data_IF_643000388894
#
_entry.id   IF_643000388894
#
_cell.length_a   1.000
_cell.length_b   1.000
_cell.length_c   1.000
_cell.angle_alpha   90.00
_cell.angle_beta   90.00
_cell.angle_gamma   90.00
#
_symmetry.space_group_name_H-M   'P 1'
#
loop_
_entity.id
_entity.type
_entity.pdbx_description
1 polymer ?
#
# COMPACT_ATOMS: atom_id res chain seq x y z
N UNK A 1 -7.58 -12.31 -13.06
CA UNK A 1 -6.82 -11.49 -12.13
C UNK A 1 -6.79 -12.20 -10.70
N UNK A 2 -6.09 -11.64 -10.37
CA UNK A 2 -5.68 -11.43 -8.56
C UNK A 2 -6.11 -10.64 -8.05
N UNK A 3 -6.73 -11.30 -6.62
CA UNK A 3 -7.02 -10.67 -5.82
C UNK A 3 -6.55 -11.11 -4.56
N UNK A 4 -6.43 -9.90 -3.77
CA UNK A 4 -5.99 -9.79 -2.26
C UNK A 4 -7.37 -9.09 -2.05
N UNK A 5 -7.74 -9.65 -0.44
CA UNK A 5 -8.26 -9.02 0.62
C UNK A 5 -7.70 -9.30 1.85
N UNK A 6 -7.54 -7.91 2.78
CA UNK A 6 -7.16 -8.25 4.08
C UNK A 6 -8.22 -7.51 5.26
N UNK A 7 -8.30 -7.91 5.95
CA UNK A 7 -8.73 -7.05 7.23
C UNK A 7 -8.39 -6.94 8.49
N UNK A 8 -8.02 -5.87 9.47
CA UNK A 8 -7.38 -6.01 10.88
C UNK A 8 -7.77 -5.36 11.68
N UNK A 9 -8.10 -5.27 13.05
CA UNK A 9 -8.39 -4.71 14.32
C UNK A 9 -7.64 -4.04 14.90
N UNK A 10 -7.12 -2.47 14.84
CA UNK A 10 -5.95 -2.00 15.69
C UNK A 10 -6.25 -0.98 16.67
N UNK A 11 -5.13 -1.44 17.81
CA UNK A 11 -5.79 0.07 18.47
C UNK A 11 -5.02 1.04 18.47
N UNK A 12 -5.14 2.03 17.19
CA UNK A 12 -4.49 2.90 17.04
C UNK A 12 -5.74 3.36 15.81
N UNK A 13 -6.59 5.01 16.18
CA UNK A 13 -6.90 5.91 15.36
C UNK A 13 -7.00 5.94 14.02
N UNK A 14 -7.49 5.51 13.39
CA UNK A 14 -8.00 5.61 11.73
C UNK A 14 -7.35 6.46 11.19
N UNK A 15 -7.57 7.65 12.03
CA UNK A 15 -6.14 9.08 10.79
C UNK A 15 -5.05 8.99 10.91
N UNK A 16 -4.58 7.82 12.33
CA UNK A 16 -2.90 7.62 12.16
C UNK A 16 -2.54 6.49 11.81
N UNK A 17 -4.08 5.73 11.10
CA UNK A 17 -3.27 4.57 10.19
C UNK A 17 -3.44 5.23 8.43
N UNK A 18 -3.95 5.89 8.43
CA UNK A 18 -4.28 6.80 7.13
C UNK A 18 -3.01 6.94 6.84
N UNK A 19 -2.62 8.38 7.62
CA UNK A 19 -0.84 8.60 7.24
C UNK A 19 0.14 7.89 7.15
N UNK A 20 -0.03 6.71 7.53
CA UNK A 20 1.18 5.78 7.98
C UNK A 20 0.91 5.06 6.02
N UNK A 21 -0.02 4.80 5.62
CA UNK A 21 -0.67 4.31 4.45
C UNK A 21 -0.12 5.06 3.31
N UNK A 22 -0.23 6.73 3.58
CA UNK A 22 -0.29 7.93 2.92
C UNK A 22 1.12 8.25 2.76
N UNK A 23 1.88 8.06 3.71
CA UNK A 23 3.26 8.95 3.84
C UNK A 23 4.46 7.89 3.03
N UNK A 24 4.00 7.27 1.23
CA UNK A 24 4.63 6.68 0.50
C UNK A 24 6.21 6.82 0.56
N UNK A 25 6.75 8.43 1.11
CA UNK A 25 8.60 8.14 0.52
C UNK A 25 9.10 7.56 2.10
N UNK A 26 8.18 7.06 3.28
CA UNK A 26 8.56 6.40 4.16
C UNK A 26 8.79 4.97 3.75
N UNK A 27 8.11 4.50 2.76
CA UNK A 27 8.13 2.67 2.68
C UNK A 27 9.31 2.11 2.33
N UNK A 28 10.33 2.82 1.74
CA UNK A 28 11.58 1.89 1.77
C UNK A 28 12.52 2.20 3.62
N UNK A 29 11.45 2.39 4.50
CA UNK A 29 12.34 2.55 5.78
C UNK A 29 12.02 1.24 6.41
N UNK A 30 10.66 0.52 5.97
CA UNK A 30 10.16 -0.55 7.03
C UNK A 30 9.53 -1.80 6.03
N UNK A 31 9.94 -1.33 4.68
CA UNK A 31 9.18 -2.53 3.20
C UNK A 31 10.55 -3.25 3.01
N UNK A 32 10.86 -4.36 3.15
CA UNK A 32 12.05 -4.56 2.79
C UNK A 32 12.23 -5.23 1.32
N UNK A 33 11.06 -5.00 0.46
CA UNK A 33 11.19 -4.81 -0.72
C UNK A 33 10.98 -4.22 -1.57
N UNK A 34 11.05 -2.59 -0.30
CA UNK A 34 10.82 -0.99 -1.53
C UNK A 34 12.31 -0.69 -1.67
N UNK A 35 12.54 -0.85 -2.49
CA UNK A 35 14.22 0.33 -3.14
C UNK A 35 13.80 1.66 -3.34
N UNK A 36 12.76 1.77 -3.67
CA UNK A 36 12.52 3.52 -3.44
C UNK A 36 10.97 3.87 -3.43
N UNK A 37 10.89 5.30 -3.17
CA UNK A 37 9.37 5.69 -3.27
C UNK A 37 8.91 7.19 -3.54
N UNK A 38 8.40 7.45 -4.55
CA UNK A 38 8.31 9.30 -4.35
C UNK A 38 7.30 9.20 -4.77
N UNK A 39 6.41 10.25 -4.72
CA UNK A 39 4.71 10.70 -4.26
C UNK A 39 4.78 12.71 -4.73
N UNK A 40 3.65 12.72 -5.32
CA UNK A 40 3.60 14.35 -5.65
C UNK A 40 2.47 14.56 -5.65
N UNK A 41 1.93 15.56 -5.07
CA UNK A 41 0.51 15.78 -5.03
C UNK A 41 -0.14 16.09 -6.04
N UNK A 42 -1.27 15.99 -6.07
CA UNK A 42 -2.39 16.25 -7.40
C UNK A 42 -3.19 17.33 -7.19
N UNK A 43 -3.74 17.92 -8.63
CA UNK A 43 -4.61 19.11 -8.28
C UNK A 43 -5.39 18.83 -7.71
N UNK A 44 -6.26 17.46 -8.10
CA UNK A 44 -7.79 16.79 -7.66
C UNK A 44 -7.95 16.45 -6.72
N UNK A 45 -6.13 16.74 -5.73
CA UNK A 45 -6.81 15.83 -4.32
C UNK A 45 -6.05 14.18 -4.72
N UNK A 46 -5.30 14.25 -3.35
CA UNK A 46 -4.49 12.80 -3.89
C UNK A 46 -3.06 12.34 -3.92
N UNK A 47 -2.47 11.94 -4.33
CA UNK A 47 -1.24 11.75 -4.56
C UNK A 47 -0.59 10.50 -6.14
N UNK A 48 0.27 10.73 -7.12
CA UNK A 48 0.89 10.62 -7.84
C UNK A 48 2.07 10.12 -7.51
N UNK A 49 1.82 8.24 -6.66
CA UNK A 49 2.90 7.83 -6.03
C UNK A 49 4.03 6.29 -7.00
N UNK A 50 4.81 6.57 -7.05
CA UNK A 50 6.03 5.57 -7.68
C UNK A 50 6.57 4.71 -6.67
N UNK A 51 6.19 3.62 -6.74
CA UNK A 51 7.24 2.52 -5.70
C UNK A 51 8.00 1.48 -6.99
N UNK A 52 8.93 1.44 -6.16
CA UNK A 52 10.18 0.43 -6.61
C UNK A 52 10.46 -0.35 -5.86
N UNK A 53 10.39 -1.82 -6.41
CA UNK A 53 10.14 -2.97 -5.83
C UNK A 53 11.53 -3.51 -6.50
N UNK A 54 12.65 -4.02 -5.78
CA UNK A 54 13.59 -4.60 -5.76
C UNK A 54 13.84 -5.69 -4.53
N UNK A 55 13.73 -7.17 -4.50
CA UNK A 55 13.70 -7.96 -4.15
C UNK A 55 13.96 -9.82 -4.62
N UNK A 56 14.98 -10.13 -3.95
CA UNK A 56 15.74 -11.39 -4.46
C UNK A 56 15.93 -11.53 -5.94
N UNK A 57 16.00 -10.30 -6.59
CA UNK A 57 16.90 -10.13 -8.17
C UNK A 57 15.72 -9.32 -8.90
N UNK A 58 14.08 -9.74 -8.25
CA UNK A 58 13.51 -9.03 -9.16
C UNK A 58 13.39 -7.38 -8.72
N UNK A 59 13.47 -6.74 -10.09
CA UNK A 59 13.36 -5.29 -10.26
C UNK A 59 12.03 -4.84 -10.91
N UNK A 60 11.23 -4.14 -10.78
CA UNK A 60 10.28 -3.75 -11.46
C UNK A 60 9.79 -2.40 -10.54
N UNK A 61 8.72 -1.61 -11.35
CA UNK A 61 8.22 -0.12 -10.45
C UNK A 61 7.09 -0.30 -11.04
N UNK A 62 5.89 0.70 -10.25
CA UNK A 62 4.77 0.97 -10.81
C UNK A 62 4.66 2.30 -10.12
N UNK A 63 3.56 2.54 -10.80
CA UNK A 63 2.68 4.10 -10.72
C UNK A 63 1.77 4.47 -10.15
N UNK A 64 0.73 4.81 -9.65
CA UNK A 64 -0.13 4.98 -9.16
C UNK A 64 -0.91 6.23 -9.15
N UNK A 65 -2.02 6.62 -9.37
CA UNK A 65 -2.90 7.95 -8.80
C UNK A 65 -3.75 7.45 -7.72
N UNK A 66 -3.59 8.30 -6.38
CA UNK A 66 -3.95 7.80 -4.99
C UNK A 66 -5.11 8.63 -5.11
N UNK A 67 -6.75 8.73 -4.68
CA UNK A 67 -7.45 9.57 -4.03
C UNK A 67 -7.50 9.35 -3.06
N UNK A 68 -7.06 10.28 -2.44
CA UNK A 68 -7.37 10.55 -0.78
C UNK A 68 -8.92 10.88 -0.14
N UNK A 69 -9.37 10.10 0.97
CA UNK A 69 -10.16 10.76 1.64
C UNK A 69 -9.91 10.90 2.92
N UNK A 70 -9.52 11.87 3.54
CA UNK A 70 -8.66 12.40 4.64
C UNK A 70 -9.47 11.38 6.06
N UNK A 71 -8.37 10.41 6.30
CA UNK A 71 -8.99 9.50 7.67
C UNK A 71 -9.56 8.81 7.51
N UNK A 72 -10.10 8.17 6.37
CA UNK A 72 -11.01 7.18 6.24
C UNK A 72 -10.84 6.30 4.65
N UNK A 73 -10.37 6.99 3.69
CA UNK A 73 -9.91 5.74 2.43
C UNK A 73 -8.95 6.63 1.43
N UNK A 74 -7.97 5.11 0.71
CA UNK A 74 -7.30 5.91 -0.18
C UNK A 74 -7.58 4.84 -1.39
N UNK A 75 -7.59 5.16 -2.34
CA UNK A 75 -8.27 4.85 -3.74
C UNK A 75 -7.29 4.55 -4.82
N UNK A 76 -6.98 3.70 -5.01
CA UNK A 76 -5.28 3.30 -5.50
C UNK A 76 -5.72 2.57 -7.08
N UNK A 77 -5.03 3.38 -8.25
CA UNK A 77 -5.53 2.97 -9.80
C UNK A 77 -3.94 3.00 -10.29
N UNK A 78 -4.21 1.94 -11.23
CA UNK A 78 -2.74 1.92 -12.16
C UNK A 78 -2.77 3.07 -12.84
N UNK A 79 -1.61 4.17 -13.21
CA UNK A 79 -0.98 5.08 -14.12
C UNK A 79 -0.02 4.00 -15.17
N UNK A 80 1.22 3.34 -14.28
CA UNK A 80 2.08 2.85 -15.31
C UNK A 80 2.38 1.71 -14.40
N UNK A 81 2.83 0.67 -15.37
CA UNK A 81 3.81 -0.15 -14.49
C UNK A 81 3.45 -1.55 -15.30
N UNK A 82 3.84 -2.87 -15.16
CA UNK A 82 3.81 -4.28 -15.50
C UNK A 82 2.51 -4.49 -15.58
N UNK A 83 1.00 -3.71 -15.22
CA UNK A 83 0.39 -4.25 -15.44
C UNK A 83 -0.90 -4.17 -16.44
N UNK A 84 -1.57 -5.05 -16.36
CA UNK A 84 -2.96 -4.99 -17.61
C UNK A 84 -3.71 -4.06 -16.59
N UNK A 85 -4.16 -4.27 -15.29
CA UNK A 85 -5.03 -3.76 -14.46
C UNK A 85 -4.36 -4.03 -12.98
N UNK A 86 -4.42 -2.83 -12.36
CA UNK A 86 -4.19 -2.52 -10.86
C UNK A 86 -5.24 -1.63 -9.86
N UNK A 87 -5.93 -2.44 -9.62
CA UNK A 87 -6.86 -1.27 -8.30
C UNK A 87 -6.78 -1.70 -7.13
N UNK A 88 -7.29 -0.94 -5.96
CA UNK A 88 -7.14 -1.14 -4.99
C UNK A 88 -7.49 -0.02 -3.87
N UNK A 89 -8.28 -0.66 -2.64
CA UNK A 89 -8.15 0.52 -1.51
C UNK A 89 -8.36 -0.25 -0.34
N UNK A 90 -8.01 1.32 0.19
CA UNK A 90 -7.63 1.28 1.87
C UNK A 90 -9.05 2.06 2.44
N UNK A 91 -9.40 1.34 3.39
CA UNK A 91 -10.74 1.73 4.38
C UNK A 91 -9.90 1.75 5.82
N UNK A 92 -10.17 2.91 6.67
CA UNK A 92 -9.70 3.00 7.67
C UNK A 92 -11.25 3.34 8.83
N UNK A 93 -12.02 2.49 8.97
CA UNK A 93 -13.68 2.17 9.89
C UNK A 93 -13.09 2.77 11.24
N UNK A 94 -13.55 3.83 11.87
CA UNK A 94 -12.94 4.35 12.86
C UNK A 94 -14.24 3.59 14.04
N UNK A 95 -13.61 2.78 15.17
CA UNK A 95 -14.28 1.79 16.14
C UNK A 95 -14.64 2.64 17.40
N UNK A 96 -13.41 3.53 17.44
CA UNK A 96 -13.50 4.55 18.51
C UNK A 96 -12.24 5.53 18.43
N UNK A 97 -11.96 6.77 19.24
CA UNK A 97 -10.75 7.56 19.32
C UNK A 97 -9.61 7.05 19.07
N UNK A 98 -9.92 5.95 19.43
CA UNK A 98 -8.20 5.42 20.21
C UNK A 98 -7.79 3.68 18.98
N UNK A 99 -8.90 3.46 18.26
CA UNK A 99 -8.98 1.89 17.16
C UNK A 99 -9.90 2.03 16.18
N UNK A 100 -9.31 1.60 15.14
CA UNK A 100 -10.05 1.11 13.81
C UNK A 100 -9.79 0.21 13.27
N UNK A 101 -10.98 -0.15 12.21
CA UNK A 101 -10.73 -1.69 11.36
C UNK A 101 -10.15 -1.35 10.05
N UNK A 102 -8.88 -1.76 9.85
CA UNK A 102 -8.23 -1.08 8.75
C UNK A 102 -8.56 -2.44 7.71
N UNK A 103 -8.77 -1.95 6.41
CA UNK A 103 -9.44 -3.25 5.40
C UNK A 103 -8.65 -2.27 4.05
N UNK A 104 -8.20 -3.80 3.51
CA UNK A 104 -7.29 -3.38 1.92
C UNK A 104 -7.78 -4.57 0.78
N UNK A 105 -8.37 -4.31 0.16
CA UNK A 105 -8.80 -4.60 -1.14
C UNK A 105 -7.61 -4.27 -2.14
N UNK A 106 -7.30 -5.41 -3.50
CA UNK A 106 -6.33 -5.11 -4.53
C UNK A 106 -6.99 -6.13 -5.31
N UNK A 107 -7.13 -5.45 -6.70
CA UNK A 107 -7.34 -6.62 -7.80
C UNK A 107 -6.35 -6.10 -8.84
N UNK A 108 -5.24 -7.27 -9.40
CA UNK A 108 -4.29 -7.00 -10.38
C UNK A 108 -4.16 -8.23 -11.01
N UNK A 109 -4.10 -7.71 -12.36
CA UNK A 109 -3.40 -8.74 -13.69
C UNK A 109 -2.29 -8.61 -14.46
N UNK A 110 -1.58 -8.45 -14.88
CA UNK A 110 0.13 -8.71 -15.41
C UNK A 110 -0.28 -8.13 -17.27
N UNK A 111 0.35 -7.59 -17.66
CA UNK A 111 0.65 -7.17 -19.15
C UNK A 111 0.75 -8.71 -19.76
N UNK A 112 1.65 -9.12 -19.62
CA UNK A 112 1.84 -10.68 -20.39
C UNK A 112 2.15 -11.62 -19.09
N UNK A 113 2.38 -13.06 -19.76
CA UNK A 113 2.04 -14.06 -18.80
C UNK A 113 3.98 -13.92 -18.78
N UNK A 114 4.74 -13.79 -19.24
CA UNK A 114 6.65 -13.79 -18.69
C UNK A 114 6.28 -12.71 -17.37
N UNK A 115 5.80 -11.51 -17.47
CA UNK A 115 5.68 -11.05 -16.19
C UNK A 115 5.27 -11.46 -15.11
N UNK A 116 4.01 -11.99 -15.60
CA UNK A 116 3.18 -12.95 -14.37
C UNK A 116 4.10 -14.10 -13.61
N UNK A 117 4.91 -14.64 -14.76
CA UNK A 117 6.25 -15.96 -13.65
C UNK A 117 6.78 -15.32 -13.74
N UNK A 118 7.84 -14.05 -13.30
CA UNK A 118 8.63 -13.41 -12.77
C UNK A 118 8.72 -12.71 -11.65
N UNK A 119 7.13 -11.43 -12.18
CA UNK A 119 7.19 -10.85 -10.80
C UNK A 119 6.57 -11.51 -9.92
N UNK A 120 4.92 -11.77 -10.29
CA UNK A 120 3.84 -12.57 -9.89
C UNK A 120 3.98 -12.90 -8.46
N UNK A 121 5.52 -14.02 -7.93
CA UNK A 121 5.68 -14.56 -6.98
C UNK A 121 6.07 -13.52 -5.70
N UNK A 122 6.85 -12.68 -6.18
CA UNK A 122 7.75 -11.65 -5.47
C UNK A 122 6.18 -10.40 -5.34
N UNK A 123 5.42 -10.52 -6.55
CA UNK A 123 4.17 -9.36 -5.73
C UNK A 123 3.24 -10.26 -5.01
N UNK A 124 2.89 -11.03 -5.34
CA UNK A 124 2.19 -11.75 -4.47
C UNK A 124 2.41 -11.53 -2.69
N UNK A 125 3.84 -11.96 -2.71
CA UNK A 125 4.34 -11.33 -1.57
C UNK A 125 3.89 -10.37 -0.92
N UNK A 126 4.16 -8.90 -1.45
CA UNK A 126 4.25 -7.86 -1.32
C UNK A 126 2.74 -7.92 -0.85
N UNK A 127 1.44 -7.95 -2.12
CA UNK A 127 0.42 -8.09 -1.41
C UNK A 127 -0.23 -8.55 -0.40
N UNK A 128 0.33 -10.11 0.07
CA UNK A 128 -0.59 -10.56 0.74
C UNK A 128 0.26 -10.04 2.42
N UNK A 129 1.15 -9.52 2.69
CA UNK A 129 2.15 -9.33 3.82
C UNK A 129 1.85 -7.80 3.61
N UNK A 130 1.32 -6.69 3.03
CA UNK A 130 1.25 -5.45 3.01
C UNK A 130 0.45 -4.87 4.42
N UNK A 131 -0.32 -5.45 4.60
CA UNK A 131 -0.78 -4.67 5.88
C UNK A 131 -0.81 -5.04 7.09
N UNK A 132 0.36 -6.44 7.03
CA UNK A 132 1.18 -6.48 8.20
C UNK A 132 2.15 -5.88 8.16
N UNK A 133 2.93 -5.50 7.30
CA UNK A 133 3.84 -4.81 7.44
C UNK A 133 3.67 -3.42 8.22
N UNK A 134 2.33 -2.68 7.66
CA UNK A 134 2.07 -1.23 8.54
C UNK A 134 1.44 -1.09 9.92
N UNK A 135 1.22 -2.34 9.70
CA UNK A 135 0.62 -3.12 11.70
C UNK A 135 1.58 -3.10 12.31
N UNK A 136 3.21 -3.39 11.51
CA UNK A 136 4.13 -3.79 12.69
C UNK A 136 4.54 -2.07 12.42
N UNK A 137 4.78 -1.44 11.59
CA UNK A 137 5.46 -0.01 11.78
C UNK A 137 4.77 1.05 12.60
N UNK A 138 3.21 0.74 12.68
CA UNK A 138 1.85 1.11 13.83
C UNK A 138 2.70 1.12 14.97
N UNK A 139 3.21 -0.30 15.35
CA UNK A 139 3.46 -0.76 16.80
C UNK A 139 4.93 -0.22 17.04
N UNK A 140 5.77 -0.22 16.34
CA UNK A 140 7.15 0.33 16.29
C UNK A 140 7.08 2.27 16.77
N UNK A 141 6.59 2.62 16.18
CA UNK A 141 6.28 3.70 15.98
C UNK A 141 5.56 4.74 17.43
N UNK A 142 4.72 3.87 17.83
CA UNK A 142 3.67 4.28 19.01
C UNK A 142 4.52 3.79 20.14
N UNK A 143 5.20 2.61 20.02
CA UNK A 143 6.37 1.99 21.49
C UNK A 143 7.46 2.67 21.73
N UNK A 144 7.47 3.74 20.68
CA UNK A 144 8.60 4.68 20.77
C UNK A 144 8.48 6.11 21.11
N UNK A 145 6.74 6.30 21.68
CA UNK A 145 6.71 7.60 22.34
C UNK A 145 6.43 6.91 24.15
N UNK A 146 7.06 7.82 24.94
CA UNK A 146 6.94 7.21 26.26
C UNK A 146 5.05 7.85 26.53
#
# INVERSE_FOLDING_TARGET
MQRVKKSVLVPYAAAAMFELVDRVEDYPQFLPWCGGAHATERPEGGKTARVDINYHGVRAHFTTDNVNHAGESIVVTLRDGPFRHLHGEWRFIALSPDACKVEFELAYEFTTHILEKVVGPVFSHIANTFVDAFVRRAEAIHAARP
#
